data_IF_387282443561
#
_entry.id   IF_387282443561
#
_cell.length_a   1.000
_cell.length_b   1.000
_cell.length_c   1.000
_cell.angle_alpha   90.00
_cell.angle_beta   90.00
_cell.angle_gamma   90.00
#
_symmetry.space_group_name_H-M   'P 1'
#
loop_
_entity.id
_entity.type
_entity.pdbx_description
1 polymer ?
#
# COMPACT_ATOMS: atom_id res chain seq x y z
N UNK A 1 5.17 2.37 -7.23
CA UNK A 1 4.23 1.83 -7.05
C UNK A 1 4.63 0.70 -6.46
N UNK A 2 4.29 0.39 -4.99
CA UNK A 2 4.87 -0.61 -4.65
C UNK A 2 3.84 -1.46 -3.81
N UNK A 3 4.00 -2.61 -3.36
CA UNK A 3 3.26 -3.87 -3.00
C UNK A 3 2.80 -3.81 -1.21
N UNK A 4 2.14 -5.18 -0.66
CA UNK A 4 1.81 -4.94 0.78
C UNK A 4 3.02 -4.93 1.21
N UNK A 5 4.02 -5.54 0.88
CA UNK A 5 5.34 -5.50 1.65
C UNK A 5 6.33 -4.59 1.39
N UNK A 6 5.64 -3.26 0.78
CA UNK A 6 6.56 -2.22 0.49
C UNK A 6 7.61 -2.15 -0.34
N UNK A 7 7.60 -3.25 -0.89
CA UNK A 7 8.44 -3.80 -2.42
C UNK A 7 8.20 -3.10 -3.76
N UNK A 8 8.96 -2.59 -4.57
CA UNK A 8 8.81 -1.27 -5.51
C UNK A 8 8.71 -2.44 -6.53
N UNK A 9 7.23 -2.57 -7.01
CA UNK A 9 6.77 -2.68 -8.58
C UNK A 9 6.75 -2.58 -9.85
N UNK A 10 6.51 -1.24 -9.75
CA UNK A 10 6.70 -0.27 -11.21
C UNK A 10 7.22 0.95 -10.95
N UNK A 11 7.89 1.76 -11.74
CA UNK A 11 7.94 3.57 -11.74
C UNK A 11 6.80 3.45 -13.01
N UNK A 12 6.22 5.14 -12.53
CA UNK A 12 5.89 5.66 -14.02
C UNK A 12 6.09 6.82 -14.16
N UNK A 13 6.04 7.74 -15.13
CA UNK A 13 6.52 8.87 -15.85
C UNK A 13 8.05 8.72 -16.13
N UNK A 14 9.00 9.30 -16.32
CA UNK A 14 10.66 9.60 -16.87
C UNK A 14 10.95 7.93 -16.72
N UNK A 15 11.25 7.58 -15.23
CA UNK A 15 11.67 6.34 -14.73
C UNK A 15 11.02 5.30 -15.40
N UNK A 16 9.67 5.34 -15.73
CA UNK A 16 8.67 4.02 -15.96
C UNK A 16 8.87 3.65 -17.77
N UNK A 17 8.12 2.66 -17.72
CA UNK A 17 8.22 1.76 -19.23
C UNK A 17 7.73 2.96 -20.01
N UNK A 18 6.60 4.07 -19.57
CA UNK A 18 6.06 4.83 -20.38
C UNK A 18 6.96 6.05 -20.89
N UNK A 19 8.33 6.34 -20.01
CA UNK A 19 9.16 7.61 -20.00
C UNK A 19 8.76 8.91 -20.04
N UNK A 20 8.04 9.21 -19.42
CA UNK A 20 7.16 10.37 -19.28
C UNK A 20 6.36 10.88 -20.35
N UNK A 21 6.01 10.12 -21.14
CA UNK A 21 5.12 9.99 -22.07
C UNK A 21 2.94 9.81 -21.85
N UNK A 22 3.29 9.13 -20.46
CA UNK A 22 1.58 8.72 -19.96
C UNK A 22 1.55 7.40 -21.00
N UNK A 23 0.54 6.54 -20.13
CA UNK A 23 0.83 5.08 -20.50
C UNK A 23 -0.83 4.81 -19.81
N UNK A 24 -1.38 3.51 -19.85
CA UNK A 24 -2.20 2.88 -18.86
C UNK A 24 -1.22 1.90 -18.34
N UNK A 25 -1.39 1.52 -16.94
CA UNK A 25 -1.22 0.40 -16.65
C UNK A 25 -2.31 -0.17 -15.90
N UNK A 26 -2.11 -1.77 -15.90
CA UNK A 26 -3.14 -2.53 -15.57
C UNK A 26 -2.31 -3.45 -14.08
N UNK A 27 -2.69 -3.11 -12.59
CA UNK A 27 -2.21 -3.52 -11.80
C UNK A 27 -3.19 -5.47 -11.88
N UNK A 28 -2.63 -5.95 -11.81
CA UNK A 28 -2.33 -7.95 -11.82
C UNK A 28 -2.50 -8.04 -10.17
N UNK A 29 -3.86 -8.92 -10.00
CA UNK A 29 -3.33 -9.50 -8.88
C UNK A 29 -2.60 -10.95 -8.87
N UNK A 30 -1.97 -11.63 -7.64
CA UNK A 30 -1.76 -12.59 -7.87
C UNK A 30 -2.41 -13.96 -8.55
N UNK A 31 -3.61 -14.18 -8.49
CA UNK A 31 -4.30 -14.37 -9.13
C UNK A 31 -4.82 -14.88 -10.04
N UNK A 32 -4.43 -13.40 -11.47
CA UNK A 32 -4.70 -13.25 -12.16
C UNK A 32 -4.03 -14.09 -13.39
N UNK A 33 -5.25 -14.53 -14.08
CA UNK A 33 -4.73 -15.70 -15.43
C UNK A 33 -5.86 -15.44 -16.72
N UNK A 34 -6.06 -13.98 -16.55
CA UNK A 34 -7.33 -13.90 -17.89
C UNK A 34 -6.65 -12.89 -19.03
N UNK A 35 -6.71 -12.86 -19.84
CA UNK A 35 -5.83 -12.01 -21.29
C UNK A 35 -5.96 -10.51 -21.06
N UNK A 36 -4.86 -9.88 -21.21
CA UNK A 36 -4.59 -8.40 -20.89
C UNK A 36 -4.80 -7.73 -22.44
N UNK A 37 -5.82 -7.10 -22.24
CA UNK A 37 -5.95 -6.12 -22.84
C UNK A 37 -5.29 -4.95 -23.79
N UNK A 38 -5.19 -5.39 -24.99
CA UNK A 38 -4.13 -4.28 -25.85
C UNK A 38 -4.05 -3.05 -25.32
N UNK A 39 -2.82 -2.22 -25.23
CA UNK A 39 -2.58 -0.93 -24.49
C UNK A 39 -2.50 -0.55 -23.64
N UNK A 40 -2.14 -1.74 -22.71
CA UNK A 40 -1.87 -1.47 -21.02
C UNK A 40 -0.82 -2.13 -20.93
N UNK A 41 0.00 -1.47 -20.07
CA UNK A 41 1.33 -2.17 -19.40
C UNK A 41 1.21 -3.06 -18.10
N UNK A 42 1.14 -4.29 -17.96
CA UNK A 42 0.76 -4.89 -17.38
C UNK A 42 1.80 -5.01 -15.91
N UNK A 43 1.51 -4.77 -14.67
CA UNK A 43 2.39 -4.69 -13.39
C UNK A 43 1.57 -5.74 -12.57
N UNK A 44 2.29 -6.95 -12.48
CA UNK A 44 1.93 -8.34 -11.64
C UNK A 44 2.52 -7.93 -10.10
N UNK A 45 1.59 -8.21 -9.43
CA UNK A 45 1.97 -7.97 -8.03
C UNK A 45 1.83 -9.19 -7.30
N UNK A 46 2.49 -9.48 -6.15
CA UNK A 46 2.74 -11.02 -5.51
C UNK A 46 1.52 -10.43 -4.19
N UNK A 47 0.89 -9.40 -4.02
CA UNK A 47 0.09 -9.08 -3.13
C UNK A 47 -1.11 -8.58 -4.01
N UNK A 48 -2.25 -8.82 -3.17
CA UNK A 48 -3.53 -8.13 -3.47
C UNK A 48 -3.73 -6.76 -2.71
N UNK A 49 -3.04 -6.24 -1.88
CA UNK A 49 -2.58 -4.92 -1.48
C UNK A 49 -2.00 -3.74 -2.33
N UNK A 50 -1.30 -3.17 -2.07
CA UNK A 50 -0.54 -2.14 -2.75
C UNK A 50 -0.70 -0.69 -2.68
N UNK A 51 -0.03 0.31 -2.80
CA UNK A 51 -0.10 1.15 -2.81
C UNK A 51 0.80 2.54 -4.47
N UNK A 52 0.07 3.47 -4.80
CA UNK A 52 0.86 4.08 -5.38
C UNK A 52 1.02 5.48 -5.01
N UNK A 53 2.47 6.31 -4.94
CA UNK A 53 2.54 7.24 -4.68
C UNK A 53 3.08 7.88 -6.16
N UNK A 54 2.73 9.06 -5.88
CA UNK A 54 2.70 10.13 -7.66
C UNK A 54 3.49 11.53 -7.04
N UNK A 55 3.96 11.82 -7.37
CA UNK A 55 4.83 12.92 -7.45
C UNK A 55 5.29 13.72 -8.81
N UNK A 56 4.18 15.09 -8.49
CA UNK A 56 4.29 15.51 -9.96
C UNK A 56 5.41 17.05 -9.32
N UNK A 57 6.62 16.53 -10.30
CA UNK A 57 7.78 17.37 -9.80
C UNK A 57 7.26 19.14 -10.59
N UNK A 58 7.70 20.20 -9.68
CA UNK A 58 7.35 21.73 -10.03
C UNK A 58 8.49 21.69 -10.34
N UNK A 59 9.06 22.87 -11.63
CA UNK A 59 10.29 23.31 -11.57
C UNK A 59 10.78 24.74 -10.45
N UNK A 60 9.39 25.33 -10.09
CA UNK A 60 9.45 26.21 -9.01
C UNK A 60 8.77 26.64 -7.64
N UNK A 61 8.50 27.31 -6.86
CA UNK A 61 7.48 27.38 -6.15
C UNK A 61 6.73 28.23 -6.46
N UNK A 62 6.33 28.78 -7.61
CA UNK A 62 5.82 29.77 -7.94
C UNK A 62 4.13 29.48 -8.42
N UNK A 63 2.88 29.71 -7.91
CA UNK A 63 1.91 29.31 -8.34
C UNK A 63 1.42 29.13 -9.45
N UNK A 64 2.02 29.28 -10.29
CA UNK A 64 1.57 28.81 -11.62
C UNK A 64 2.38 27.38 -12.13
N UNK A 65 3.56 27.27 -11.71
CA UNK A 65 3.89 25.94 -11.65
C UNK A 65 3.30 25.13 -10.60
N UNK A 66 2.71 25.40 -9.09
CA UNK A 66 1.96 24.62 -8.65
C UNK A 66 0.17 24.39 -9.02
N UNK A 67 0.12 25.15 -9.80
CA UNK A 67 -1.19 24.98 -10.75
C UNK A 67 -0.92 23.89 -11.93
N UNK A 68 0.50 23.66 -12.51
CA UNK A 68 0.20 22.74 -13.43
C UNK A 68 1.03 21.71 -12.76
N UNK A 69 1.56 21.90 -12.02
CA UNK A 69 1.74 20.07 -11.35
C UNK A 69 0.38 20.05 -10.59
N UNK A 70 -0.45 20.49 -10.45
CA UNK A 70 -2.08 20.25 -10.06
C UNK A 70 -2.68 19.67 -11.09
N UNK A 71 -2.64 20.03 -12.24
CA UNK A 71 -2.96 20.19 -13.41
C UNK A 71 -2.66 18.40 -13.95
N UNK A 72 -1.68 18.59 -13.59
CA UNK A 72 -0.79 17.10 -14.59
C UNK A 72 -1.31 16.01 -13.14
N UNK A 73 -1.40 16.01 -11.88
CA UNK A 73 -1.91 15.25 -10.81
C UNK A 73 -3.72 14.81 -11.03
N UNK A 74 -4.27 15.61 -11.58
CA UNK A 74 -5.61 15.46 -12.00
C UNK A 74 -5.96 14.57 -13.29
N UNK A 75 -4.89 14.28 -14.38
CA UNK A 75 -4.80 13.18 -15.16
C UNK A 75 -4.51 12.00 -14.42
N UNK A 76 -4.54 11.73 -13.57
CA UNK A 76 -4.30 10.64 -12.78
C UNK A 76 -5.38 9.97 -12.62
N UNK A 77 -5.66 8.43 -13.34
CA UNK A 77 -7.16 7.92 -13.18
C UNK A 77 -7.14 6.34 -12.99
N UNK A 78 -7.47 6.26 -11.49
CA UNK A 78 -7.38 4.83 -11.16
C UNK A 78 -9.14 4.73 -11.08
N UNK A 79 -9.26 3.37 -11.48
CA UNK A 79 -10.46 2.47 -11.87
C UNK A 79 -10.51 1.21 -12.04
N UNK A 80 -11.74 -0.10 -11.91
CA UNK A 80 -11.46 -1.17 -12.22
C UNK A 80 -11.18 -1.29 -13.86
N UNK A 81 -10.84 -2.41 -14.05
CA UNK A 81 -10.53 -2.73 -15.62
C UNK A 81 -12.05 -2.92 -16.08
N UNK A 82 -13.17 -3.10 -15.27
CA UNK A 82 -14.38 -3.50 -15.91
C UNK A 82 -15.45 -2.30 -16.51
N UNK A 83 -14.89 -1.00 -15.63
CA UNK A 83 -15.28 -0.08 -15.82
C UNK A 83 -14.49 1.62 -16.96
N UNK A 84 -13.17 0.58 -17.64
CA UNK A 84 -12.53 1.26 -18.38
C UNK A 84 -13.35 2.23 -20.00
N UNK A 85 -14.49 1.61 -20.02
CA UNK A 85 -15.37 1.91 -20.60
C UNK A 85 -15.97 3.65 -20.90
N UNK A 86 -16.36 3.62 -19.42
CA UNK A 86 -16.90 4.37 -18.59
C UNK A 86 -16.37 4.61 -17.09
N UNK A 87 -15.08 5.71 -16.85
CA UNK A 87 -14.44 5.22 -15.77
C UNK A 87 -15.26 6.33 -14.56
N UNK A 88 -15.23 5.91 -13.60
CA UNK A 88 -15.89 7.07 -12.33
C UNK A 88 -14.84 8.18 -12.10
N UNK A 89 -15.84 8.92 -11.65
CA UNK A 89 -15.30 10.24 -11.57
C UNK A 89 -14.35 10.23 -10.28
N UNK A 90 -13.08 10.63 -10.53
CA UNK A 90 -12.46 10.85 -9.29
C UNK A 90 -12.33 11.40 -8.30
N UNK A 91 -12.45 11.14 -7.02
CA UNK A 91 -12.78 12.21 -5.52
C UNK A 91 -10.97 12.19 -5.15
N UNK A 92 -10.64 13.49 -5.15
CA UNK A 92 -9.29 14.07 -4.42
C UNK A 92 -9.65 14.84 -3.14
N UNK A 93 -8.98 14.07 -2.18
CA UNK A 93 -9.03 14.55 -0.77
C UNK A 93 -7.97 15.50 -0.76
N UNK A 94 -8.02 17.02 -0.53
CA UNK A 94 -7.07 17.66 -0.25
C UNK A 94 -6.79 17.93 1.55
N UNK A 95 -5.38 17.44 1.91
CA UNK A 95 -4.97 16.92 2.84
C UNK A 95 -3.71 18.08 3.34
N UNK A 96 -4.20 19.18 2.89
CA UNK A 96 -3.15 20.18 3.13
C UNK A 96 -3.64 21.13 4.40
N UNK A 97 -2.75 21.08 4.92
CA UNK A 97 -2.88 21.12 6.59
C UNK A 97 -3.28 20.54 7.67
N UNK A 98 -3.52 18.90 6.96
CA UNK A 98 -4.33 18.23 8.28
C UNK A 98 -2.98 17.39 8.39
N UNK A 99 -3.23 17.13 10.07
CA UNK A 99 -2.35 16.47 10.13
C UNK A 99 -3.10 14.92 10.44
N UNK A 100 -2.60 13.99 10.19
CA UNK A 100 -3.06 12.40 10.20
C UNK A 100 -1.58 11.61 10.55
N UNK A 101 -1.82 10.55 11.34
CA UNK A 101 -1.01 9.82 11.79
C UNK A 101 -0.75 8.57 11.07
N UNK A 102 0.65 8.43 10.36
CA UNK A 102 1.04 7.60 9.57
C UNK A 102 1.64 6.54 10.07
N UNK A 103 1.98 6.62 11.35
CA UNK A 103 2.66 5.68 12.38
C UNK A 103 1.87 4.37 12.82
N UNK A 104 2.43 3.11 12.45
CA UNK A 104 2.07 1.97 12.93
C UNK A 104 1.36 2.11 14.47
N UNK A 105 0.37 1.61 15.19
CA UNK A 105 -0.09 1.96 16.21
C UNK A 105 0.97 0.77 17.30
N UNK A 106 1.47 1.00 18.72
CA UNK A 106 2.25 1.01 19.44
C UNK A 106 1.41 -0.10 20.44
N UNK A 107 0.31 -0.35 20.32
CA UNK A 107 -0.53 -1.55 21.03
C UNK A 107 -0.76 -2.02 20.45
N UNK A 108 -1.76 -2.78 21.13
CA UNK A 108 -3.04 -4.70 20.41
C UNK A 108 -2.93 -4.41 19.18
N UNK A 109 -3.55 -2.87 18.62
CA UNK A 109 -4.63 -2.38 17.14
C UNK A 109 -3.32 -3.42 15.85
N UNK A 110 -1.74 -2.47 16.70
CA UNK A 110 -0.90 -3.17 15.64
C UNK A 110 -0.86 -4.95 15.01
N UNK A 111 -1.17 -5.59 16.10
CA UNK A 111 -1.10 -7.12 15.98
C UNK A 111 -2.61 -7.46 15.21
N UNK A 112 -3.79 -6.87 15.26
CA UNK A 112 -4.79 -6.74 14.95
C UNK A 112 -4.77 -6.52 13.04
N UNK A 113 -3.87 -5.49 12.67
CA UNK A 113 -3.56 -5.31 11.72
C UNK A 113 -2.85 -5.79 10.90
N UNK A 114 -1.77 -6.43 11.64
CA UNK A 114 -0.76 -7.41 11.23
C UNK A 114 -1.01 -8.70 10.67
N UNK A 115 -2.43 -9.43 11.79
CA UNK A 115 -3.10 -10.65 11.60
C UNK A 115 -3.88 -10.22 10.52
N UNK A 116 -4.45 -8.95 10.44
CA UNK A 116 -5.28 -8.59 8.99
C UNK A 116 -4.66 -9.09 7.84
N UNK A 117 -3.28 -8.61 7.63
CA UNK A 117 -2.92 -8.37 6.58
C UNK A 117 -2.00 -10.27 5.82
N UNK A 118 -1.69 -10.84 6.83
CA UNK A 118 -1.50 -12.43 6.77
C UNK A 118 -2.95 -13.03 6.58
N UNK A 119 -4.23 -12.53 6.64
CA UNK A 119 -5.05 -13.29 6.13
C UNK A 119 -5.08 -13.02 4.65
N UNK A 120 -5.19 -11.84 4.86
CA UNK A 120 -5.55 -11.45 3.20
C UNK A 120 -4.27 -11.88 1.99
N UNK A 121 -3.31 -11.57 2.82
CA UNK A 121 -1.93 -11.53 1.23
C UNK A 121 -2.13 -13.36 1.04
N UNK A 122 -1.34 -13.79 -0.43
CA UNK A 122 -0.59 -14.62 -0.16
C UNK A 122 0.33 -14.88 0.29
N UNK A 123 0.73 -16.48 0.81
CA UNK A 123 2.16 -16.38 1.86
C UNK A 123 3.28 -17.05 1.01
N UNK A 124 4.27 -16.80 0.37
CA UNK A 124 5.27 -16.71 -0.85
C UNK A 124 6.04 -17.84 0.03
N UNK A 125 7.17 -18.73 -0.84
CA UNK A 125 8.11 -19.56 -0.44
C UNK A 125 8.92 -18.45 0.41
N UNK A 126 9.12 -17.42 0.00
CA UNK A 126 10.57 -16.01 1.12
C UNK A 126 10.12 -16.03 2.50
N UNK A 127 8.93 -15.88 2.22
CA UNK A 127 7.80 -15.55 3.60
C UNK A 127 7.97 -16.88 4.56
N UNK A 128 7.85 -17.66 4.64
CA UNK A 128 7.98 -18.78 5.28
C UNK A 128 8.97 -18.81 6.55
N UNK A 129 9.76 -18.33 6.99
CA UNK A 129 10.82 -17.77 7.96
C UNK A 129 10.10 -17.25 8.85
N UNK A 130 9.54 -15.76 8.17
CA UNK A 130 8.71 -14.45 9.02
C UNK A 130 7.40 -15.22 9.24
N UNK A 131 6.64 -16.30 8.47
CA UNK A 131 5.50 -16.59 8.93
C UNK A 131 5.38 -17.73 10.45
N UNK A 132 6.76 -18.48 10.29
CA UNK A 132 6.92 -19.23 11.56
C UNK A 132 7.23 -18.66 12.74
N UNK A 133 7.74 -16.95 12.58
CA UNK A 133 8.10 -16.16 13.77
C UNK A 133 6.82 -15.40 13.75
N UNK A 134 5.66 -15.12 13.20
CA UNK A 134 4.29 -15.00 13.35
C UNK A 134 3.38 -16.18 14.12
N UNK A 135 3.00 -17.62 13.63
CA UNK A 135 2.54 -18.27 14.28
C UNK A 135 3.15 -18.76 15.82
N UNK A 136 4.23 -18.10 16.23
CA UNK A 136 5.02 -18.35 17.57
C UNK A 136 3.93 -17.21 18.66
N UNK A 137 3.09 -16.20 17.83
CA UNK A 137 2.95 -15.42 18.72
C UNK A 137 0.88 -15.20 18.14
N UNK A 138 1.23 -16.93 17.58
CA UNK A 138 -0.42 -17.17 17.43
C UNK A 138 -0.63 -16.53 16.46
N UNK A 139 -0.28 -15.40 15.45
CA UNK A 139 -0.84 -15.31 14.20
C UNK A 139 -0.16 -15.97 12.74
N UNK A 140 -1.48 -16.72 12.08
CA UNK A 140 -1.31 -18.09 11.37
C UNK A 140 -2.39 -17.74 10.56
N UNK A 141 -1.89 -17.44 9.00
CA UNK A 141 -2.96 -17.84 7.42
C UNK A 141 -3.26 -18.86 8.13
N UNK A 142 -5.01 -18.14 7.53
CA UNK A 142 -6.54 -19.50 7.23
C UNK A 142 -6.63 -19.32 8.70
N UNK A 143 -6.18 -19.26 10.42
CA UNK A 143 -6.79 -19.22 11.32
C UNK A 143 -7.11 -17.92 11.86
N UNK A 144 -8.27 -18.21 12.87
CA UNK A 144 -8.66 -17.03 13.29
C UNK A 144 -7.93 -16.33 14.50
N UNK A 145 -7.91 -14.95 14.83
CA UNK A 145 -6.80 -14.63 15.84
C UNK A 145 -7.28 -15.23 17.29
N UNK A 146 -6.27 -15.98 18.05
CA UNK A 146 -6.86 -16.31 19.32
C UNK A 146 -6.57 -15.84 20.13
N UNK A 147 -8.04 -14.61 20.58
CA UNK A 147 -7.92 -13.84 21.12
C UNK A 147 -7.21 -13.52 22.99
N UNK A 148 -7.61 -14.45 23.35
CA UNK A 148 -7.32 -14.39 25.19
C UNK A 148 -6.05 -14.83 25.57
N UNK A 149 -4.92 -15.71 24.51
CA UNK A 149 -3.66 -15.68 25.30
C UNK A 149 -2.36 -15.17 24.01
N UNK A 150 -3.19 -14.80 22.95
CA UNK A 150 -2.47 -14.04 21.82
C UNK A 150 -2.42 -12.65 22.62
N UNK A 151 -3.48 -11.95 22.92
CA UNK A 151 -3.68 -10.59 23.57
C UNK A 151 -2.97 -10.25 24.24
N UNK A 152 -3.13 -11.47 25.67
CA UNK A 152 -1.98 -11.54 26.63
C UNK A 152 -0.62 -11.30 26.64
N UNK A 153 -0.02 -11.95 25.72
CA UNK A 153 1.45 -11.99 25.09
C UNK A 153 1.47 -10.38 24.58
N UNK A 154 0.81 -9.99 23.50
CA UNK A 154 0.82 -8.79 22.75
C UNK A 154 0.95 -7.89 23.92
N UNK A 155 -0.02 -7.89 24.73
CA UNK A 155 -0.11 -6.88 26.08
C UNK A 155 1.45 -6.74 26.99
N UNK A 156 1.74 -7.60 27.53
CA UNK A 156 3.07 -8.30 28.52
C UNK A 156 4.34 -7.49 27.18
N UNK A 157 3.98 -7.83 26.08
CA UNK A 157 5.42 -6.76 24.98
C UNK A 157 5.20 -5.05 24.76
N UNK A 158 3.79 -5.19 24.96
CA UNK A 158 3.96 -3.64 24.51
C UNK A 158 3.94 -3.06 25.77
N UNK A 159 3.72 -3.17 26.61
CA UNK A 159 4.14 -2.81 28.30
C UNK A 159 5.89 -2.36 28.50
N UNK A 160 6.37 -3.65 27.87
CA UNK A 160 7.94 -3.70 27.54
C UNK A 160 8.55 -2.54 26.88
N UNK A 161 7.62 -2.54 25.39
CA UNK A 161 7.91 -1.60 24.44
C UNK A 161 7.66 -0.01 25.08
N UNK A 162 6.31 0.10 25.50
CA UNK A 162 5.95 1.82 26.07
C UNK A 162 6.28 1.99 27.29
N UNK A 163 7.72 1.61 28.12
CA UNK A 163 8.97 2.31 28.88
C UNK A 163 10.62 2.93 27.68
N UNK A 164 9.90 2.94 26.20
CA UNK A 164 10.84 4.14 25.81
C UNK A 164 10.11 5.39 25.79
N UNK A 165 11.45 6.57 26.39
CA UNK A 165 10.92 8.06 26.58
C UNK A 165 10.14 8.68 25.59
N UNK A 166 9.39 8.93 25.23
CA UNK A 166 8.12 9.75 24.21
C UNK A 166 9.27 10.85 23.77
N UNK A 167 10.46 10.89 22.49
CA UNK A 167 10.94 11.73 21.98
C UNK A 167 10.14 12.47 21.82
N UNK A 168 9.93 14.21 22.49
CA UNK A 168 9.45 15.13 22.01
C UNK A 168 9.87 15.89 20.43
N UNK A 169 9.52 15.84 19.57
CA UNK A 169 9.76 16.64 18.38
C UNK A 169 9.30 17.80 18.30
#
# INVERSE_FOLDING_TARGET
>A
MVNAWDEPMNDVGPAGLDQGKGAKYLLLPPDFNAEIPAGYFPVKYPTYNGYALYRAIRNSPSETDVAAALALVKKIRVYPLAQAANPPEQRYIDTYGKTFDGIADFDERFFERLNRMVQEEPVLPRDLVTMGMLKSIGIQKGNACRSTVTMSVYRCRAEVVGTWPKRRY
#
